data_IF_040950533222
#
_entry.id   IF_040950533222
#
_cell.length_a   1.000
_cell.length_b   1.000
_cell.length_c   1.000
_cell.angle_alpha   90.00
_cell.angle_beta   90.00
_cell.angle_gamma   90.00
#
_symmetry.space_group_name_H-M   'P 1'
#
loop_
_entity.id
_entity.type
_entity.pdbx_description
1 polymer ?
#
# COMPACT_ATOMS: atom_id res chain seq x y z
N UNK A 1 -2.17 -6.85 20.60
CA UNK A 1 -1.57 -5.52 19.18
C UNK A 1 -1.98 -4.66 19.44
N UNK A 2 -1.32 -3.46 19.65
CA UNK A 2 -1.65 -1.95 19.33
C UNK A 2 -1.83 -1.65 17.70
N UNK A 3 -2.42 -0.76 17.43
CA UNK A 3 -3.11 0.22 15.98
C UNK A 3 -2.09 -0.14 14.84
N UNK A 4 -0.64 0.01 15.14
CA UNK A 4 0.75 0.37 14.40
C UNK A 4 0.85 -1.49 14.05
N UNK A 5 0.87 -2.16 15.52
CA UNK A 5 1.18 -3.76 15.05
C UNK A 5 0.15 -4.38 13.98
N UNK A 6 -1.19 -3.89 14.44
CA UNK A 6 -2.12 -4.48 12.96
C UNK A 6 -2.34 -4.13 12.18
N UNK A 7 -1.57 -2.63 11.77
CA UNK A 7 -1.50 -1.78 10.49
C UNK A 7 -0.47 -2.91 9.57
N UNK A 8 0.97 -3.00 10.64
CA UNK A 8 2.12 -3.56 9.98
C UNK A 8 1.80 -5.15 9.73
N UNK A 9 0.73 -5.80 10.54
CA UNK A 9 0.27 -7.55 10.02
C UNK A 9 -0.59 -7.49 8.64
N UNK A 10 -1.75 -6.78 8.62
CA UNK A 10 -2.12 -6.35 7.72
C UNK A 10 -1.21 -6.20 6.24
N UNK A 11 -0.87 -5.32 6.71
CA UNK A 11 0.28 -4.64 5.24
C UNK A 11 0.89 -6.27 5.00
N UNK A 12 1.75 -6.59 5.68
CA UNK A 12 2.74 -8.26 5.89
C UNK A 12 1.96 -9.39 4.75
N UNK A 13 0.51 -9.05 5.19
CA UNK A 13 -0.45 -10.09 4.57
C UNK A 13 -0.56 -9.75 2.99
N UNK A 14 -0.66 -8.65 3.13
CA UNK A 14 -1.19 -7.90 1.43
C UNK A 14 0.60 -8.19 0.40
N UNK A 15 1.65 -8.93 1.10
CA UNK A 15 2.76 -8.43 0.75
C UNK A 15 3.07 -10.39 0.12
N UNK A 16 2.67 -11.06 1.29
CA UNK A 16 2.82 -12.20 1.20
C UNK A 16 1.74 -12.71 0.05
N UNK A 17 0.21 -12.31 -0.05
CA UNK A 17 -0.12 -12.62 -1.52
C UNK A 17 0.11 -12.22 -2.64
N UNK A 18 0.61 -11.09 -2.48
CA UNK A 18 1.51 -10.22 -4.12
C UNK A 18 2.90 -11.23 -4.02
N UNK A 19 3.56 -12.17 -3.37
CA UNK A 19 4.77 -12.62 -3.38
C UNK A 19 4.27 -14.07 -4.02
N UNK A 20 3.10 -14.63 -3.20
CA UNK A 20 2.13 -15.62 -4.04
C UNK A 20 2.21 -15.92 -5.58
N UNK A 21 1.18 -14.75 -6.27
CA UNK A 21 1.31 -14.58 -7.26
C UNK A 21 2.25 -14.06 -8.26
N UNK A 22 3.58 -13.78 -7.77
CA UNK A 22 4.61 -13.60 -8.64
C UNK A 22 5.17 -15.08 -9.26
N UNK A 23 5.32 -16.11 -7.88
CA UNK A 23 4.94 -17.34 -8.01
C UNK A 23 4.54 -18.01 -9.18
N UNK A 24 3.54 -17.78 -9.57
CA UNK A 24 2.57 -18.14 -10.55
C UNK A 24 2.95 -17.55 -11.91
N UNK A 25 4.28 -16.90 -11.96
CA UNK A 25 4.97 -16.62 -13.03
C UNK A 25 4.44 -15.63 -14.00
N UNK A 26 3.71 -14.79 -12.52
CA UNK A 26 2.85 -13.56 -13.04
C UNK A 26 4.08 -12.48 -13.27
N UNK A 27 4.00 -11.61 -14.18
CA UNK A 27 4.33 -9.95 -14.29
C UNK A 27 4.51 -8.92 -12.85
N UNK A 28 5.11 -8.80 -12.54
CA UNK A 28 5.87 -8.15 -10.98
C UNK A 28 4.98 -6.84 -11.46
N UNK A 29 5.04 -6.27 -12.22
CA UNK A 29 4.25 -5.09 -12.93
C UNK A 29 3.06 -4.89 -12.93
N UNK A 30 2.25 -6.36 -13.40
CA UNK A 30 0.89 -6.84 -13.29
C UNK A 30 0.34 -6.78 -11.88
N UNK A 31 1.46 -7.90 -10.81
CA UNK A 31 0.81 -8.00 -9.75
C UNK A 31 0.68 -6.51 -8.91
N UNK A 32 1.29 -5.19 -9.30
CA UNK A 32 1.75 -4.32 -8.84
C UNK A 32 0.16 -3.38 -9.23
N UNK A 33 0.04 -3.68 -10.47
CA UNK A 33 -1.04 -3.20 -11.15
C UNK A 33 -3.09 -3.40 -10.06
N UNK A 34 -2.55 -4.45 -10.03
CA UNK A 34 -3.75 -5.41 -9.58
C UNK A 34 -3.91 -5.24 -7.75
N UNK A 35 -2.47 -4.85 -7.48
CA UNK A 35 -2.86 -4.58 -5.70
C UNK A 35 -3.19 -3.36 -5.40
N UNK A 36 -2.79 -2.43 -6.40
CA UNK A 36 -3.26 -0.86 -6.53
C UNK A 36 -4.71 -0.79 -6.79
N UNK A 37 -4.90 -2.05 -7.79
CA UNK A 37 -6.41 -1.47 -8.13
C UNK A 37 -7.61 -1.80 -6.53
N UNK A 38 -7.04 -3.62 -6.16
CA UNK A 38 -7.50 -3.85 -4.73
C UNK A 38 -7.90 -2.90 -4.31
N UNK A 39 -6.73 -2.31 -3.81
CA UNK A 39 -7.11 -0.77 -2.85
C UNK A 39 -7.65 -0.09 -2.86
N UNK A 40 -7.84 0.74 -4.49
CA UNK A 40 -9.00 1.82 -5.11
C UNK A 40 -10.31 0.45 -5.05
N UNK A 41 -10.43 -0.41 -4.88
CA UNK A 41 -12.01 -0.89 -4.83
C UNK A 41 -12.25 -0.98 -3.41
N UNK A 42 -11.33 -1.04 -2.30
CA UNK A 42 -11.72 -1.36 -0.85
C UNK A 42 -11.70 0.04 -0.16
N UNK A 43 -10.94 1.03 -0.87
CA UNK A 43 -11.20 2.45 -0.18
C UNK A 43 -12.54 2.66 -0.79
N UNK A 44 -12.69 3.15 -1.77
CA UNK A 44 -14.02 3.41 -2.36
C UNK A 44 -15.05 2.19 -1.78
N UNK A 45 -15.52 1.11 -1.59
CA UNK A 45 -16.07 0.47 -0.70
C UNK A 45 -16.41 0.86 1.20
N UNK A 46 -14.97 1.14 1.74
CA UNK A 46 -14.76 1.88 3.15
C UNK A 46 -15.90 3.23 3.26
N UNK A 47 -15.46 4.09 2.13
CA UNK A 47 -15.97 5.28 2.15
C UNK A 47 -17.41 5.45 1.57
N UNK A 48 -18.02 4.32 0.41
CA UNK A 48 -19.38 4.60 -0.44
C UNK A 48 -20.29 3.63 0.00
N UNK A 49 -19.68 2.38 0.25
CA UNK A 49 -20.39 0.74 0.16
C UNK A 49 -20.44 0.39 -0.89
N UNK A 50 -20.99 -0.62 -0.91
CA UNK A 50 -21.11 -1.79 -1.99
C UNK A 50 -21.37 -1.18 -3.85
N UNK A 51 -22.96 0.07 -3.57
CA UNK A 51 -23.29 0.41 -4.55
C UNK A 51 -22.40 2.13 -4.72
N UNK A 52 -21.67 2.15 -4.03
CA UNK A 52 -21.52 3.68 -4.54
C UNK A 52 -20.10 4.25 -4.88
N UNK A 53 -20.28 5.12 -5.00
CA UNK A 53 -18.39 5.55 -6.05
C UNK A 53 -18.01 6.66 -5.34
N UNK A 54 -17.31 7.14 -5.55
CA UNK A 54 -15.98 8.08 -4.92
C UNK A 54 -16.42 9.22 -5.57
N UNK A 55 -17.30 10.39 -5.01
CA UNK A 55 -16.97 11.89 -5.44
C UNK A 55 -15.36 12.04 -5.93
N UNK A 56 -15.27 13.31 -6.55
CA UNK A 56 -13.95 13.90 -6.97
C UNK A 56 -13.25 14.21 -6.02
N UNK A 57 -13.23 14.60 -4.70
CA UNK A 57 -13.39 15.16 -3.61
C UNK A 57 -12.70 13.52 -2.76
N UNK A 58 -13.29 13.02 -2.80
CA UNK A 58 -13.24 11.32 -2.55
C UNK A 58 -11.98 10.77 -2.92
N UNK A 59 -12.00 10.69 -4.07
CA UNK A 59 -10.76 10.25 -5.14
C UNK A 59 -9.32 11.05 -4.55
N UNK A 60 -9.51 12.44 -4.60
CA UNK A 60 -7.97 13.42 -4.28
C UNK A 60 -7.97 12.91 -2.61
N UNK A 61 -8.45 12.52 -1.84
CA UNK A 61 -8.55 12.32 -0.17
C UNK A 61 -7.88 10.95 -0.43
N UNK A 62 -8.09 9.99 -1.28
CA UNK A 62 -7.47 8.64 -1.00
C UNK A 62 -6.04 8.48 -2.12
N UNK A 63 -5.86 9.86 -2.67
CA UNK A 63 -4.19 10.04 -3.17
C UNK A 63 -3.37 10.50 -2.35
N UNK A 64 -4.13 11.28 -1.51
CA UNK A 64 -3.27 12.53 -0.74
C UNK A 64 -3.05 11.05 0.22
N UNK A 65 -3.68 10.67 0.80
CA UNK A 65 -3.67 9.04 1.56
C UNK A 65 -2.16 8.55 1.47
N UNK A 66 -2.46 8.17 -0.28
CA UNK A 66 -1.37 6.96 -0.91
C UNK A 66 0.13 7.38 -0.98
N UNK A 67 0.33 9.08 -0.97
CA UNK A 67 0.64 9.82 -1.59
C UNK A 67 1.89 9.89 -0.03
N UNK A 68 0.95 10.21 1.10
CA UNK A 68 2.00 10.28 2.28
C UNK A 68 2.45 9.19 2.86
N UNK A 69 1.30 8.06 2.47
CA UNK A 69 1.80 7.30 3.21
C UNK A 69 3.29 6.96 2.18
N UNK A 70 3.33 6.45 0.82
CA UNK A 70 4.55 6.24 0.33
C UNK A 70 5.73 7.31 0.59
N UNK A 71 5.71 8.67 0.55
CA UNK A 71 6.51 9.78 1.33
C UNK A 71 7.44 9.54 2.32
N UNK A 72 6.46 8.91 3.72
CA UNK A 72 6.95 8.47 4.73
C UNK A 72 8.09 7.32 4.72
N UNK A 73 7.25 6.21 3.89
CA UNK A 73 8.06 5.14 3.43
C UNK A 73 9.54 5.01 2.82
N UNK A 74 9.59 6.69 2.20
CA UNK A 74 11.14 6.63 1.00
C UNK A 74 11.51 7.24 1.95
N UNK A 75 10.99 8.31 3.18
CA UNK A 75 11.90 8.38 4.12
C UNK A 75 12.78 7.51 4.87
N UNK A 76 12.01 6.69 5.53
CA UNK A 76 12.55 5.36 6.71
C UNK A 76 13.38 4.87 5.79
N UNK A 77 12.88 4.25 5.09
CA UNK A 77 13.86 3.82 3.78
C UNK A 77 15.31 4.72 3.82
N UNK A 78 15.44 5.49 3.26
CA UNK A 78 16.57 6.87 2.74
C UNK A 78 17.21 7.14 4.55
N UNK A 79 16.48 7.17 5.30
CA UNK A 79 17.21 6.98 6.76
C UNK A 79 18.15 5.88 7.07
N UNK A 80 17.40 4.08 6.89
CA UNK A 80 18.18 3.41 7.40
C UNK A 80 19.20 2.85 6.13
N UNK A 81 18.92 3.40 5.17
CA UNK A 81 20.54 3.29 4.28
C UNK A 81 21.51 4.47 4.44
N UNK A 82 21.44 5.86 4.98
CA UNK A 82 22.17 6.37 5.21
C UNK A 82 22.95 5.57 6.68
N UNK A 83 22.18 5.13 7.36
CA UNK A 83 22.88 4.20 8.53
C UNK A 83 23.83 3.02 8.34
N UNK A 84 23.23 2.44 7.48
CA UNK A 84 24.54 1.23 6.95
C UNK A 84 25.27 2.05 6.08
N UNK A 85 25.36 2.85 5.79
CA UNK A 85 26.58 3.55 4.83
C UNK A 85 27.57 4.28 5.98
N UNK A 86 26.81 4.99 7.20
CA UNK A 86 28.17 5.10 8.10
C UNK A 86 28.79 4.07 9.16
N UNK A 87 28.24 2.32 9.17
CA UNK A 87 28.52 1.56 9.77
C UNK A 87 29.23 0.52 8.80
N UNK A 88 29.82 0.89 7.71
CA UNK A 88 30.37 0.35 6.83
C UNK A 88 31.67 0.85 6.28
#
# INVERSE_FOLDING_TARGET
>A
MNDQEKHQYCTNKFIELANELRLEEIDPTLVSGALMTASGVYATYIAAGNDGALESSGVDKVIAVYRRTLEHHQEVKKAQLKQKTKQA
#
